data_IF_829952281837
#
_entry.id   IF_829952281837
#
_cell.length_a   1.000
_cell.length_b   1.000
_cell.length_c   1.000
_cell.angle_alpha   90.00
_cell.angle_beta   90.00
_cell.angle_gamma   90.00
#
_symmetry.space_group_name_H-M   'P 1'
#
loop_
_entity.id
_entity.type
_entity.pdbx_description
1 polymer ?
#
# COMPACT_ATOMS: atom_id res chain seq x y z
N UNK A 1 74.90 39.23 -21.59
CA UNK A 1 75.45 40.21 -22.39
C UNK A 1 74.10 39.67 -23.69
N UNK A 2 73.60 41.26 -24.03
CA UNK A 2 72.35 41.35 -24.27
C UNK A 2 71.21 41.23 -24.25
N UNK A 3 70.31 42.19 -23.82
CA UNK A 3 69.47 42.96 -24.32
C UNK A 3 68.89 43.13 -25.49
N UNK A 4 67.47 43.21 -25.46
CA UNK A 4 66.77 44.80 -26.27
C UNK A 4 65.61 44.31 -26.00
N UNK A 5 64.59 45.04 -25.75
CA UNK A 5 63.38 45.72 -25.75
C UNK A 5 61.86 45.42 -27.08
N UNK A 6 60.91 45.25 -26.03
CA UNK A 6 59.92 46.20 -26.44
C UNK A 6 58.67 46.27 -27.37
N UNK A 7 57.77 45.85 -27.05
CA UNK A 7 56.47 45.92 -27.94
C UNK A 7 54.86 45.94 -27.56
N UNK A 8 54.86 47.29 -26.81
CA UNK A 8 53.38 47.17 -26.51
C UNK A 8 52.52 46.84 -27.34
N UNK A 9 51.89 45.93 -26.98
CA UNK A 9 50.22 45.81 -27.09
C UNK A 9 48.75 45.99 -26.70
N UNK A 10 48.21 46.37 -26.87
CA UNK A 10 46.96 46.57 -26.35
C UNK A 10 45.95 46.07 -26.46
N UNK A 11 45.94 45.40 -25.47
CA UNK A 11 44.33 44.36 -25.06
C UNK A 11 43.42 45.26 -25.43
N UNK A 12 42.32 44.96 -26.64
CA UNK A 12 40.93 44.83 -26.53
C UNK A 12 40.12 44.24 -26.16
N UNK A 13 39.42 45.04 -25.11
CA UNK A 13 38.36 43.79 -23.92
C UNK A 13 37.44 43.53 -25.26
N UNK A 14 36.59 42.07 -24.84
CA UNK A 14 35.89 41.58 -25.21
C UNK A 14 34.68 42.51 -25.17
N UNK A 15 33.90 42.36 -26.21
CA UNK A 15 32.38 42.90 -26.32
C UNK A 15 31.37 42.16 -26.11
N UNK A 16 30.44 42.77 -24.67
CA UNK A 16 29.64 42.32 -24.01
C UNK A 16 28.20 42.49 -25.09
N UNK A 17 27.68 41.28 -25.83
CA UNK A 17 26.19 41.13 -26.46
C UNK A 17 25.25 41.86 -25.66
N UNK A 18 24.79 42.54 -26.05
CA UNK A 18 23.23 43.34 -26.01
C UNK A 18 22.54 42.38 -25.30
N UNK A 19 22.08 42.06 -24.33
CA UNK A 19 20.75 41.51 -23.45
C UNK A 19 19.51 42.09 -24.39
N UNK A 20 18.96 41.13 -25.03
CA UNK A 20 17.40 41.87 -25.64
C UNK A 20 16.71 41.33 -24.50
N UNK A 21 15.72 42.38 -24.03
CA UNK A 21 14.69 42.35 -22.95
C UNK A 21 13.61 41.57 -23.97
N UNK A 22 13.49 40.33 -23.00
CA UNK A 22 12.33 39.55 -23.55
C UNK A 22 10.95 40.32 -22.90
N UNK A 23 10.44 40.64 -23.62
CA UNK A 23 8.75 41.15 -23.26
C UNK A 23 8.22 39.87 -22.64
N UNK A 24 8.14 40.06 -21.18
CA UNK A 24 7.18 38.82 -20.28
C UNK A 24 5.48 39.68 -20.76
N UNK A 25 4.47 38.82 -21.68
CA UNK A 25 3.70 38.75 -21.80
C UNK A 25 2.99 38.41 -21.15
N UNK A 26 1.82 39.18 -20.35
CA UNK A 26 1.01 38.49 -18.88
C UNK A 26 0.94 36.84 -19.67
N UNK A 27 1.15 35.69 -18.91
CA UNK A 27 0.66 35.07 -18.53
C UNK A 27 -0.84 34.91 -17.41
N UNK A 28 -1.84 34.37 -18.57
CA UNK A 28 -3.16 34.19 -17.64
C UNK A 28 -2.73 32.79 -16.58
N UNK A 29 -2.93 33.39 -15.64
CA UNK A 29 -2.98 32.15 -14.03
C UNK A 29 -3.91 31.43 -14.43
N UNK A 30 -4.07 29.87 -14.99
CA UNK A 30 -4.86 29.22 -15.18
C UNK A 30 -5.13 28.82 -13.13
N UNK A 31 -5.93 29.49 -12.74
CA UNK A 31 -6.20 28.57 -11.95
C UNK A 31 -6.95 27.14 -11.78
N UNK A 32 -6.37 25.89 -11.51
CA UNK A 32 -6.40 25.10 -11.47
C UNK A 32 -7.70 24.63 -10.16
N UNK A 33 -9.04 24.98 -10.30
CA UNK A 33 -9.67 24.97 -9.41
C UNK A 33 -9.07 23.44 -8.91
N UNK A 34 -9.09 23.14 -7.74
CA UNK A 34 -8.70 21.61 -6.91
C UNK A 34 -10.19 21.15 -6.92
N UNK A 35 -10.59 20.12 -7.81
CA UNK A 35 -11.91 19.61 -7.99
C UNK A 35 -11.43 18.81 -6.68
N UNK A 36 -12.37 19.15 -5.89
CA UNK A 36 -12.32 18.36 -3.96
C UNK A 36 -13.46 17.24 -4.86
N UNK A 37 -12.34 16.16 -4.97
CA UNK A 37 -13.29 14.91 -4.95
C UNK A 37 -14.82 14.57 -4.02
N UNK A 38 -15.88 14.61 -4.82
CA UNK A 38 -16.82 14.26 -3.99
C UNK A 38 -16.99 13.25 -3.09
N UNK A 39 -17.27 13.15 -1.93
CA UNK A 39 -17.34 12.23 -0.94
C UNK A 39 -17.84 10.76 -1.50
N UNK A 40 -17.16 9.86 -1.41
CA UNK A 40 -17.71 8.52 -2.27
C UNK A 40 -18.71 8.49 -0.85
N UNK A 41 -19.73 8.31 -1.45
CA UNK A 41 -21.06 8.21 -0.16
C UNK A 41 -20.64 6.72 0.08
N UNK A 42 -20.46 6.51 1.25
CA UNK A 42 -20.27 5.31 1.84
C UNK A 42 -20.85 4.33 2.77
N UNK A 43 -22.93 4.78 2.22
CA UNK A 43 -23.86 4.37 2.09
C UNK A 43 -24.49 3.56 0.61
N UNK A 44 -23.60 3.61 -0.29
CA UNK A 44 -24.08 3.11 -1.71
C UNK A 44 -23.51 1.68 -1.89
N UNK A 45 -24.69 0.86 -0.65
CA UNK A 45 -24.92 -0.46 -1.29
C UNK A 45 -25.87 -0.53 -2.46
N UNK A 46 -25.23 -1.45 -3.71
CA UNK A 46 -26.38 -1.68 -4.18
C UNK A 46 -27.69 -2.11 -3.97
N UNK A 47 -28.47 -2.59 -4.59
CA UNK A 47 -29.63 -3.05 -4.71
C UNK A 47 -29.88 -4.55 -3.78
N UNK A 48 -28.82 -5.15 -3.96
CA UNK A 48 -28.15 -6.51 -4.04
C UNK A 48 -27.32 -6.76 -2.32
N UNK A 49 -26.98 -5.77 -1.74
CA UNK A 49 -25.93 -5.58 -0.80
C UNK A 49 -24.57 -5.72 -1.29
N UNK A 50 -23.99 -6.10 -2.79
CA UNK A 50 -22.86 -6.71 -2.93
C UNK A 50 -21.54 -5.19 -3.16
N UNK A 51 -20.12 -6.00 -2.50
CA UNK A 51 -18.95 -5.20 -3.00
C UNK A 51 -18.94 -4.05 -3.24
N UNK A 52 -19.53 -2.67 -3.65
CA UNK A 52 -18.91 -1.69 -4.58
C UNK A 52 -17.70 -1.26 -4.16
N UNK A 53 -17.19 -1.20 -3.51
CA UNK A 53 -15.58 -0.85 -2.88
C UNK A 53 -14.83 -1.44 -3.68
N UNK A 54 -14.37 -2.39 -3.84
CA UNK A 54 -13.44 -3.37 -4.39
C UNK A 54 -13.81 -3.83 -5.73
N UNK A 55 -15.09 -3.88 -6.42
CA UNK A 55 -15.92 -3.70 -8.15
C UNK A 55 -14.97 -2.53 -8.60
N UNK A 56 -15.29 -1.16 -7.48
CA UNK A 56 -14.37 -0.33 -8.55
C UNK A 56 -13.31 -0.07 -8.47
N UNK A 57 -12.50 -0.56 -7.28
CA UNK A 57 -10.81 -1.00 -7.40
C UNK A 57 -10.24 -1.26 -8.59
N UNK A 58 -10.69 -2.60 -8.84
CA UNK A 58 -10.99 -3.24 -10.02
C UNK A 58 -10.89 -2.88 -11.38
N UNK A 59 -11.89 -2.18 -11.26
CA UNK A 59 -12.19 -1.48 -12.84
C UNK A 59 -11.23 -0.39 -12.87
N UNK A 60 -10.31 -0.16 -12.27
CA UNK A 60 -9.34 1.14 -12.77
C UNK A 60 -8.24 0.55 -14.38
N UNK A 61 -8.56 -0.95 -14.02
CA UNK A 61 -7.55 -0.98 -15.68
C UNK A 61 -6.14 -0.90 -15.15
N UNK A 62 -5.70 -0.51 -13.98
CA UNK A 62 -4.26 -1.15 -13.07
C UNK A 62 -4.73 -1.60 -11.92
N UNK A 63 -3.28 -1.99 -11.41
CA UNK A 63 -3.60 -2.53 -10.06
C UNK A 63 -3.94 -1.20 -9.18
N UNK A 64 -4.60 -1.22 -8.33
CA UNK A 64 -5.03 -0.31 -7.32
C UNK A 64 -4.10 -0.13 -6.16
N UNK A 65 -3.63 0.97 -5.99
CA UNK A 65 -2.59 1.58 -4.71
C UNK A 65 -3.20 1.58 -2.98
N UNK A 66 -3.17 0.87 -2.30
CA UNK A 66 -3.05 0.72 -1.28
C UNK A 66 -2.11 1.39 -0.34
N UNK A 67 -2.22 2.54 0.47
CA UNK A 67 -0.89 2.87 1.36
C UNK A 67 -1.44 2.55 2.69
N UNK A 68 -0.44 2.25 3.56
CA UNK A 68 0.15 1.45 4.42
C UNK A 68 0.10 2.74 5.66
N UNK A 69 -1.15 2.47 6.76
CA UNK A 69 -0.77 3.95 7.55
C UNK A 69 -0.80 3.33 9.40
N UNK A 70 0.23 3.05 9.51
CA UNK A 70 0.66 2.09 10.99
C UNK A 70 0.59 3.39 11.88
N UNK A 71 -0.46 3.20 13.02
CA UNK A 71 -0.84 3.63 14.09
C UNK A 71 -0.55 3.12 14.95
N UNK A 72 1.39 3.03 15.40
CA UNK A 72 1.49 2.48 16.49
C UNK A 72 2.35 3.09 16.97
N UNK A 73 2.68 3.62 18.04
CA UNK A 73 3.72 4.18 19.12
C UNK A 73 4.98 4.67 18.67
N UNK A 74 5.54 3.67 17.83
CA UNK A 74 7.28 3.72 17.15
C UNK A 74 6.74 4.63 15.80
N UNK A 75 5.69 4.91 14.98
CA UNK A 75 5.43 5.62 13.84
C UNK A 75 4.96 7.30 14.03
N UNK A 76 4.73 7.57 15.28
CA UNK A 76 4.17 8.61 15.12
C UNK A 76 4.45 9.71 16.45
N UNK A 77 5.54 9.30 17.48
CA UNK A 77 5.86 9.77 18.58
C UNK A 77 7.16 10.70 18.61
N UNK A 78 7.08 11.70 19.20
CA UNK A 78 8.29 12.47 19.38
C UNK A 78 8.72 12.13 20.85
N UNK A 79 9.62 10.94 20.64
CA UNK A 79 10.04 10.07 22.18
C UNK A 79 8.83 8.64 22.65
N UNK A 80 7.91 8.81 22.29
CA UNK A 80 7.71 7.23 22.68
C UNK A 80 5.96 7.41 23.39
N UNK A 81 5.72 8.58 23.30
CA UNK A 81 4.54 8.71 24.95
C UNK A 81 3.16 8.51 24.20
N UNK A 82 2.98 9.55 23.23
CA UNK A 82 1.88 9.82 22.39
C UNK A 82 1.78 10.02 20.83
N UNK A 83 0.54 8.73 20.42
CA UNK A 83 0.39 9.05 18.95
C UNK A 83 -0.24 10.09 18.71
N UNK A 84 0.70 11.04 17.60
CA UNK A 84 -0.35 12.49 17.61
C UNK A 84 -1.42 12.19 16.11
N UNK A 85 -2.62 12.60 16.24
CA UNK A 85 -3.10 11.89 15.18
C UNK A 85 -3.69 12.79 13.86
N UNK A 86 -3.05 14.07 14.46
CA UNK A 86 -2.85 14.67 13.09
C UNK A 86 -1.59 14.60 12.30
N UNK A 87 -0.78 13.99 12.84
CA UNK A 87 0.58 13.85 11.80
C UNK A 87 0.03 12.60 11.19
N UNK A 88 -0.69 11.34 11.57
CA UNK A 88 -1.40 10.18 10.82
C UNK A 88 -2.69 10.60 9.90
N UNK A 89 -3.35 11.66 10.21
CA UNK A 89 -4.11 12.10 9.04
C UNK A 89 -3.43 12.75 7.88
N UNK A 90 -2.60 13.63 8.50
CA UNK A 90 -1.69 14.54 7.44
C UNK A 90 -1.13 13.38 6.39
N UNK A 91 -0.50 12.19 7.34
CA UNK A 91 0.01 11.09 6.06
C UNK A 91 -0.94 10.16 5.24
N UNK A 92 -2.10 10.25 5.79
CA UNK A 92 -3.41 9.84 4.90
C UNK A 92 -3.30 10.77 3.75
N UNK A 93 -3.27 12.05 4.13
CA UNK A 93 -3.99 12.88 3.38
C UNK A 93 -3.11 13.07 2.17
N UNK A 94 -1.50 12.99 2.55
CA UNK A 94 -0.26 12.99 1.30
C UNK A 94 -0.44 11.69 0.13
N UNK A 95 -0.97 10.63 0.80
CA UNK A 95 -1.14 9.40 0.14
C UNK A 95 -1.98 9.43 -0.62
N UNK A 96 -3.17 10.22 -0.50
CA UNK A 96 -4.49 10.30 -1.27
C UNK A 96 -3.88 11.13 -2.36
N UNK A 97 -3.50 12.43 -2.48
CA UNK A 97 -2.89 12.81 -2.87
C UNK A 97 -1.73 12.53 -3.71
N UNK A 98 -1.04 11.95 -3.14
CA UNK A 98 0.14 10.91 -4.25
C UNK A 98 -0.41 9.78 -4.88
N UNK A 99 -2.35 9.72 -4.83
CA UNK A 99 -2.68 8.79 -5.81
C UNK A 99 -3.02 7.34 -5.35
N UNK A 100 -3.06 7.29 -3.22
CA UNK A 100 -3.22 5.84 -2.57
C UNK A 100 -5.12 5.99 -3.42
N UNK A 101 -5.44 4.65 -4.18
CA UNK A 101 -7.08 4.41 -4.01
C UNK A 101 -7.58 3.37 -2.69
N UNK A 102 -6.69 3.39 -1.65
CA UNK A 102 -7.06 2.49 -0.74
C UNK A 102 -6.25 2.96 0.50
N UNK A 103 -6.81 3.02 1.86
CA UNK A 103 -5.71 3.65 2.66
C UNK A 103 -5.62 2.29 3.79
N UNK A 104 -4.84 2.02 3.95
CA UNK A 104 -4.70 0.60 5.47
C UNK A 104 -4.26 0.59 6.52
N UNK A 105 -4.94 0.74 7.72
CA UNK A 105 -4.91 0.94 8.76
C UNK A 105 -4.60 0.17 9.95
N UNK A 106 -3.62 0.17 10.53
CA UNK A 106 -3.28 -0.86 11.47
C UNK A 106 -2.67 -0.15 12.70
N UNK A 107 -3.33 -0.78 13.74
CA UNK A 107 -2.58 -0.04 15.10
C UNK A 107 -1.91 -1.66 16.15
N UNK A 108 -1.58 -2.46 15.63
CA UNK A 108 -0.93 -3.60 15.73
C UNK A 108 0.19 -3.57 15.06
N UNK A 109 1.71 -3.91 15.44
CA UNK A 109 3.18 -4.06 14.35
C UNK A 109 2.75 -5.84 14.13
N UNK A 110 2.10 -6.07 12.85
CA UNK A 110 2.01 -7.47 12.49
C UNK A 110 3.18 -8.12 12.12
N UNK A 111 4.34 -7.03 12.04
CA UNK A 111 6.08 -7.32 11.72
C UNK A 111 6.54 -9.10 12.52
N UNK A 112 6.58 -10.16 11.25
CA UNK A 112 7.26 -11.30 11.86
C UNK A 112 8.38 -11.21 12.49
N UNK A 113 9.14 -10.07 12.65
CA UNK A 113 10.66 -9.93 13.33
C UNK A 113 10.57 -9.39 14.47
N UNK A 114 10.63 -9.45 15.49
CA UNK A 114 10.55 -8.69 16.79
C UNK A 114 9.76 -9.00 17.92
N UNK A 115 9.93 -9.29 19.26
CA UNK A 115 9.42 -8.95 20.32
C UNK A 115 8.03 -8.60 19.94
N UNK A 116 7.11 -8.48 19.02
CA UNK A 116 5.84 -7.88 18.87
C UNK A 116 4.98 -8.38 20.19
N UNK A 117 5.08 -7.73 21.15
CA UNK A 117 4.17 -8.17 22.15
C UNK A 117 2.37 -7.65 21.87
N UNK A 118 1.60 -8.82 21.85
CA UNK A 118 0.13 -8.79 21.43
C UNK A 118 -0.59 -7.74 21.79
N UNK A 119 -1.10 -6.48 20.86
CA UNK A 119 -1.78 -5.62 21.76
C UNK A 119 -3.22 -6.16 22.20
N UNK A 120 -3.66 -5.74 23.11
CA UNK A 120 -5.21 -5.94 23.57
C UNK A 120 -5.97 -4.97 22.44
N UNK A 121 -7.59 -6.14 22.69
CA UNK A 121 -8.79 -5.40 21.87
C UNK A 121 -8.64 -3.72 21.61
N UNK A 122 -9.16 -3.32 23.19
CA UNK A 122 -9.27 -1.92 23.64
C UNK A 122 -7.76 -1.30 23.65
N UNK A 123 -6.72 -1.48 23.49
CA UNK A 123 -5.53 -0.86 23.39
C UNK A 123 -5.89 -0.80 21.48
N UNK A 124 -6.06 -1.62 21.02
CA UNK A 124 -5.90 -1.58 19.18
C UNK A 124 -6.89 -0.27 19.29
N UNK A 125 -8.13 -0.91 19.68
CA UNK A 125 -9.56 0.41 19.83
C UNK A 125 -8.71 1.78 19.87
N UNK A 126 -8.30 1.75 20.99
CA UNK A 126 -8.22 2.96 21.44
C UNK A 126 -7.33 3.94 20.68
N UNK A 127 -5.83 3.01 19.72
CA UNK A 127 -5.33 4.12 19.11
C UNK A 127 -6.05 4.37 17.59
N UNK A 128 -6.90 3.61 17.30
CA UNK A 128 -7.67 3.70 16.26
C UNK A 128 -8.75 4.75 15.87
N UNK A 129 -9.17 5.24 17.57
CA UNK A 129 -10.27 5.93 17.38
C UNK A 129 -9.61 7.02 17.00
N UNK A 130 -8.56 7.95 17.31
CA UNK A 130 -8.58 9.30 17.22
C UNK A 130 -8.18 9.67 15.54
N UNK A 131 -7.61 8.51 14.77
CA UNK A 131 -7.20 8.39 13.62
C UNK A 131 -8.70 8.09 12.55
N UNK A 132 -9.10 6.65 12.69
CA UNK A 132 -9.93 6.46 11.69
C UNK A 132 -11.33 7.76 11.01
N UNK A 133 -11.69 7.88 11.85
CA UNK A 133 -13.14 9.09 11.25
C UNK A 133 -12.22 9.95 10.43
N UNK A 134 -10.78 10.37 10.58
CA UNK A 134 -10.15 11.50 9.61
C UNK A 134 -9.78 10.88 8.66
N UNK A 135 -8.92 9.64 8.27
CA UNK A 135 -8.80 8.29 7.22
C UNK A 135 -9.96 8.40 6.32
N UNK A 136 -11.54 7.98 7.00
CA UNK A 136 -12.32 7.69 6.53
C UNK A 136 -13.16 9.09 5.89
N UNK A 137 -12.99 10.36 6.24
CA UNK A 137 -13.12 11.38 5.78
C UNK A 137 -12.30 11.66 4.59
N UNK A 138 -11.18 11.40 4.28
CA UNK A 138 -10.63 11.53 2.89
C UNK A 138 -11.13 11.20 1.50
N UNK A 139 -12.31 10.58 1.72
CA UNK A 139 -13.40 9.90 0.51
C UNK A 139 -12.25 8.39 -0.66
N UNK A 140 -11.77 7.91 0.30
CA UNK A 140 -11.26 7.04 -0.72
C UNK A 140 -11.36 6.07 0.31
N UNK A 141 -11.77 4.24 0.26
CA UNK A 141 -12.15 3.18 0.94
C UNK A 141 -10.79 3.09 1.38
N UNK A 142 -11.62 2.63 3.49
CA UNK A 142 -10.30 2.97 4.14
C UNK A 142 -10.29 1.10 4.39
N UNK A 143 -9.02 0.52 4.59
CA UNK A 143 -9.30 -0.70 5.38
C UNK A 143 -8.48 -0.62 6.64
N UNK A 144 -9.10 -2.02 7.33
CA UNK A 144 -8.60 -1.81 8.46
C UNK A 144 -7.63 -3.53 8.67
N UNK A 145 -6.34 -3.14 9.03
CA UNK A 145 -5.53 -4.17 9.30
C UNK A 145 -5.72 -4.74 10.64
N UNK A 146 -6.01 -6.05 10.57
CA UNK A 146 -6.65 -6.39 12.04
C UNK A 146 -7.07 -8.01 11.70
N UNK A 147 -6.70 -9.16 12.75
CA UNK A 147 -6.34 -10.01 12.85
C UNK A 147 -7.88 -10.35 14.00
N UNK A 148 -8.39 -9.91 14.77
CA UNK A 148 -9.37 -9.50 15.54
C UNK A 148 -10.98 -8.79 15.44
N UNK A 149 -11.77 -9.99 15.34
CA UNK A 149 -13.45 -9.85 15.35
C UNK A 149 -13.74 -8.41 15.63
N UNK A 150 -13.07 -8.65 17.09
CA UNK A 150 -13.74 -7.40 17.89
C UNK A 150 -13.33 -5.63 17.19
N UNK A 151 -12.11 -5.86 17.08
CA UNK A 151 -11.96 -4.52 16.28
C UNK A 151 -12.09 -4.16 14.99
N UNK A 152 -12.59 -5.50 13.94
CA UNK A 152 -12.81 -5.54 12.83
C UNK A 152 -14.65 -4.63 12.81
N UNK A 153 -15.12 -5.71 13.40
CA UNK A 153 -16.63 -5.66 13.81
C UNK A 153 -16.76 -3.32 14.00
N UNK A 154 -15.96 -3.02 15.22
CA UNK A 154 -15.78 -1.68 15.51
C UNK A 154 -15.28 -0.52 14.16
N UNK A 155 -14.18 -1.11 13.96
CA UNK A 155 -13.56 -0.17 12.60
C UNK A 155 -14.92 -0.52 11.37
N UNK A 156 -15.52 -1.33 11.12
CA UNK A 156 -16.62 -1.21 10.03
C UNK A 156 -18.19 -0.51 10.40
N UNK A 157 -18.09 -0.01 11.80
CA UNK A 157 -19.26 0.64 12.64
C UNK A 157 -18.53 2.00 12.37
N UNK A 158 -17.21 2.25 12.27
CA UNK A 158 -16.70 3.45 12.42
C UNK A 158 -16.31 3.81 11.08
N UNK A 159 -16.57 3.10 9.70
CA UNK A 159 -16.28 3.52 8.53
C UNK A 159 -15.52 2.64 7.32
N UNK A 160 -14.90 2.07 8.19
CA UNK A 160 -14.05 0.76 7.21
C UNK A 160 -14.84 0.19 6.31
N UNK A 161 -14.41 0.81 5.43
CA UNK A 161 -15.03 -0.15 4.39
C UNK A 161 -14.71 -1.62 3.48
N UNK A 162 -13.44 -2.02 4.15
CA UNK A 162 -12.42 -3.06 3.78
C UNK A 162 -11.77 -3.75 5.39
N UNK A 163 -12.09 -5.62 5.27
CA UNK A 163 -10.83 -5.93 6.29
C UNK A 163 -10.24 -6.56 5.88
N UNK A 164 -8.65 -6.25 6.20
CA UNK A 164 -7.61 -6.62 5.91
C UNK A 164 -6.98 -8.02 6.98
N UNK A 165 -7.39 -8.92 7.17
CA UNK A 165 -7.12 -9.87 8.14
C UNK A 165 -5.41 -11.01 7.61
N UNK A 166 -4.64 -10.87 8.32
CA UNK A 166 -2.87 -10.98 8.02
C UNK A 166 -2.96 -12.62 8.41
N UNK A 167 -4.05 -12.76 8.99
CA UNK A 167 -4.10 -14.79 9.33
C UNK A 167 -5.54 -15.17 8.52
N UNK A 168 -5.57 -14.70 7.51
CA UNK A 168 -6.69 -15.39 6.68
C UNK A 168 -7.85 -16.12 6.96
N UNK A 169 -8.88 -15.43 7.92
CA UNK A 169 -9.71 -15.57 8.52
C UNK A 169 -9.71 -17.08 9.79
N UNK A 170 -8.25 -17.53 10.22
CA UNK A 170 -7.53 -18.78 10.86
C UNK A 170 -7.34 -18.23 12.03
N UNK A 171 -7.10 -17.10 12.63
CA UNK A 171 -6.35 -17.11 13.85
C UNK A 171 -7.86 -16.56 14.94
N UNK A 172 -8.91 -15.64 14.47
CA UNK A 172 -9.74 -15.45 15.32
C UNK A 172 -11.05 -16.06 14.23
N UNK A 173 -12.26 -16.75 14.99
CA UNK A 173 -12.98 -17.74 14.23
C UNK A 173 -14.08 -16.42 14.11
N UNK A 174 -14.51 -15.55 14.29
CA UNK A 174 -15.18 -14.81 14.61
C UNK A 174 -15.37 -13.97 13.62
N UNK A 175 -14.10 -13.41 12.54
CA UNK A 175 -13.85 -12.48 11.88
C UNK A 175 -14.67 -12.88 10.56
N UNK A 176 -14.67 -13.72 9.74
CA UNK A 176 -15.06 -14.58 9.30
C UNK A 176 -16.87 -14.27 8.92
N UNK A 177 -17.66 -14.48 10.55
CA UNK A 177 -18.91 -14.32 10.76
C UNK A 177 -18.81 -12.36 10.41
N UNK A 178 -18.00 -11.50 11.76
CA UNK A 178 -18.51 -10.08 11.28
C UNK A 178 -18.57 -9.63 9.84
N UNK A 179 -17.40 -10.13 8.91
CA UNK A 179 -17.03 -9.92 7.78
C UNK A 179 -18.49 -10.37 6.55
N UNK A 180 -18.86 -11.30 6.81
CA UNK A 180 -20.10 -11.57 6.21
C UNK A 180 -21.72 -10.99 6.95
N UNK A 181 -21.86 -11.00 8.13
CA UNK A 181 -22.82 -9.97 8.59
C UNK A 181 -22.84 -8.15 7.73
N UNK A 182 -21.69 -7.62 7.89
CA UNK A 182 -21.66 -6.32 7.10
C UNK A 182 -21.54 -6.41 5.91
N UNK A 183 -21.59 -7.63 5.37
CA UNK A 183 -20.79 -7.41 3.63
C UNK A 183 -19.90 -6.98 3.38
N UNK A 184 -19.04 -6.64 3.91
CA UNK A 184 -17.35 -5.72 3.23
C UNK A 184 -16.72 -6.86 2.93
N UNK A 185 -15.98 -6.25 2.54
CA UNK A 185 -14.58 -7.02 1.33
C UNK A 185 -14.03 -7.86 2.24
N UNK A 186 -13.30 -8.64 1.98
CA UNK A 186 -11.87 -8.90 3.17
C UNK A 186 -10.58 -9.63 1.97
N UNK A 187 -9.65 -9.22 2.68
CA UNK A 187 -8.41 -9.34 2.16
C UNK A 187 -8.08 -10.47 2.69
N UNK A 188 -8.01 -11.50 2.79
CA UNK A 188 -7.65 -13.01 3.34
C UNK A 188 -5.53 -13.27 2.69
N UNK A 189 -4.98 -12.92 4.22
CA UNK A 189 -3.24 -13.12 3.97
C UNK A 189 -2.92 -14.37 4.40
N UNK A 190 -2.11 -15.13 3.67
CA UNK A 190 -1.16 -16.19 3.93
C UNK A 190 0.16 -15.91 4.92
N UNK A 191 -0.18 -16.50 6.36
CA UNK A 191 0.73 -16.40 7.25
C UNK A 191 1.23 -17.61 7.80
N UNK A 192 2.22 -18.00 8.16
CA UNK A 192 2.43 -18.70 9.32
C UNK A 192 3.70 -18.38 10.57
N UNK A 193 3.22 -18.88 11.06
CA UNK A 193 4.14 -18.54 13.03
C UNK A 193 5.49 -18.54 12.33
N UNK A 194 6.44 -19.38 11.97
CA UNK A 194 7.67 -19.59 11.63
C UNK A 194 8.21 -19.70 9.60
N UNK A 195 9.22 -19.56 9.47
CA UNK A 195 9.53 -20.03 8.49
C UNK A 195 10.41 -21.19 8.06
N UNK A 196 9.63 -22.15 7.20
CA UNK A 196 10.45 -23.43 7.12
C UNK A 196 10.67 -23.50 5.48
N UNK A 197 12.20 -23.60 5.68
CA UNK A 197 13.24 -23.48 4.47
C UNK A 197 12.54 -24.58 3.46
N UNK A 198 12.49 -26.02 4.35
CA UNK A 198 12.06 -27.23 3.30
C UNK A 198 10.64 -27.38 2.84
N UNK A 199 9.70 -26.30 2.87
CA UNK A 199 8.55 -26.78 2.28
C UNK A 199 8.27 -25.91 0.33
N UNK A 200 7.71 -26.52 -0.24
CA UNK A 200 6.86 -25.84 -1.55
C UNK A 200 6.43 -24.76 -0.63
N UNK A 201 6.69 -23.62 -0.81
CA UNK A 201 6.07 -22.24 -0.03
C UNK A 201 4.54 -22.09 -0.85
N UNK A 202 4.56 -22.47 -2.55
CA UNK A 202 3.32 -21.99 -3.33
C UNK A 202 2.40 -22.75 -3.14
N UNK A 203 2.62 -24.66 -2.80
CA UNK A 203 1.84 -25.57 -2.55
C UNK A 203 1.62 -25.05 -0.89
N UNK A 204 2.17 -24.65 0.08
CA UNK A 204 1.20 -24.00 1.65
C UNK A 204 0.61 -22.96 0.83
N UNK A 205 0.80 -21.97 0.42
CA UNK A 205 0.05 -20.98 0.21
C UNK A 205 -1.32 -21.21 -0.88
N UNK A 206 -1.17 -22.12 -1.76
CA UNK A 206 -2.27 -22.77 -2.05
C UNK A 206 -3.25 -23.71 -1.04
N UNK A 207 -2.99 -24.53 -0.27
CA UNK A 207 -3.16 -25.35 1.05
C UNK A 207 -4.46 -23.89 2.05
N UNK A 208 -2.99 -22.81 1.56
CA UNK A 208 -3.91 -22.02 3.01
C UNK A 208 -5.38 -21.24 2.53
N UNK A 209 -5.07 -20.99 1.33
CA UNK A 209 -5.90 -20.18 0.88
C UNK A 209 -7.19 -21.28 0.42
N UNK A 210 -7.53 -22.53 0.27
CA UNK A 210 -8.49 -23.48 0.19
C UNK A 210 -9.04 -23.92 1.46
N UNK A 211 -8.22 -23.52 3.03
CA UNK A 211 -9.03 -23.49 4.28
C UNK A 211 -9.57 -22.20 4.11
N UNK A 212 -9.45 -21.20 3.98
CA UNK A 212 -10.04 -20.06 4.01
C UNK A 212 -10.77 -19.70 3.41
N UNK A 213 -10.83 -19.99 2.09
CA UNK A 213 -11.95 -20.09 1.57
C UNK A 213 -13.17 -20.63 1.73
N UNK A 214 -12.89 -22.19 2.28
CA UNK A 214 -13.76 -22.85 2.70
C UNK A 214 -14.60 -22.42 4.29
N UNK A 215 -13.99 -21.50 4.79
CA UNK A 215 -14.44 -20.84 6.49
C UNK A 215 -14.89 -19.51 6.27
N UNK A 216 -14.57 -18.87 4.79
CA UNK A 216 -15.45 -17.69 4.68
C UNK A 216 -16.77 -18.35 3.30
N UNK A 217 -16.55 -19.33 2.52
CA UNK A 217 -18.01 -20.00 1.97
C UNK A 217 -18.73 -20.59 3.31
N UNK A 218 -18.15 -20.93 4.34
CA UNK A 218 -19.40 -22.04 5.19
C UNK A 218 -19.91 -20.58 6.20
N UNK A 219 -19.25 -19.40 6.52
CA UNK A 219 -19.36 -17.87 6.85
C UNK A 219 -20.68 -17.23 5.65
N UNK A 220 -21.06 -17.36 5.02
CA UNK A 220 -21.51 -16.67 3.75
C UNK A 220 -21.14 -15.63 3.30
N UNK A 221 -19.43 -15.25 3.39
CA UNK A 221 -18.90 -14.21 2.38
C UNK A 221 -18.95 -14.71 1.30
N UNK A 222 -19.39 -13.35 0.53
CA UNK A 222 -19.38 -13.87 -0.85
C UNK A 222 -18.17 -13.33 -1.80
N UNK A 223 -18.10 -14.65 -2.62
CA UNK A 223 -16.49 -14.97 -3.32
C UNK A 223 -16.27 -13.45 -3.84
N UNK A 224 -16.99 -12.50 -4.53
CA UNK A 224 -16.31 -11.60 -5.07
C UNK A 224 -16.50 -10.29 -4.42
N UNK A 225 -16.52 -10.60 -2.63
CA UNK A 225 -15.37 -9.61 -2.01
C UNK A 225 -14.34 -10.47 -1.42
N UNK A 226 -13.51 -11.03 -1.98
CA UNK A 226 -12.57 -12.07 -1.36
C UNK A 226 -11.74 -11.16 -2.54
N UNK A 227 -10.35 -10.95 -1.61
CA UNK A 227 -9.08 -10.68 -2.34
C UNK A 227 -8.08 -11.63 -1.46
N UNK A 228 -6.67 -12.29 -2.12
CA UNK A 228 -5.86 -13.37 -1.61
C UNK A 228 -4.35 -12.55 -1.68
N UNK A 229 -4.10 -12.17 0.03
CA UNK A 229 -2.70 -11.83 -0.32
C UNK A 229 -1.75 -12.89 -0.05
N UNK A 230 -0.40 -13.29 -0.69
CA UNK A 230 0.53 -14.41 -0.41
C UNK A 230 1.24 -14.13 0.71
N UNK A 231 1.15 -13.29 1.21
CA UNK A 231 1.62 -12.61 2.39
C UNK A 231 3.50 -12.72 2.37
N UNK A 232 4.27 -11.68 1.32
CA UNK A 232 5.61 -11.71 1.32
C UNK A 232 6.26 -11.35 2.37
N UNK A 233 7.10 -11.95 2.97
CA UNK A 233 7.69 -11.84 4.58
C UNK A 233 7.25 -12.56 5.47
N UNK A 234 6.10 -13.13 5.53
CA UNK A 234 5.02 -13.56 6.88
C UNK A 234 5.51 -14.66 6.68
N UNK A 235 5.97 -15.45 7.80
CA UNK A 235 6.56 -17.01 7.88
C UNK A 235 6.99 -17.37 6.69
N UNK A 236 7.96 -16.65 6.05
CA UNK A 236 8.62 -16.94 4.80
C UNK A 236 10.20 -16.57 4.46
N UNK A 237 11.24 -17.31 4.09
CA UNK A 237 12.50 -17.23 4.00
C UNK A 237 12.35 -15.78 3.19
N UNK A 238 13.77 -14.76 2.90
CA UNK A 238 13.90 -13.89 1.44
C UNK A 238 14.02 -14.91 0.34
N UNK A 239 13.90 -15.86 0.09
CA UNK A 239 14.11 -17.02 -0.96
C UNK A 239 12.14 -17.56 -1.19
N UNK A 240 11.74 -18.24 -0.36
CA UNK A 240 10.33 -17.80 -0.27
C UNK A 240 9.45 -16.81 -1.20
N UNK A 241 9.56 -15.99 -0.53
CA UNK A 241 9.61 -14.34 -0.76
C UNK A 241 9.60 -14.08 -1.95
N UNK A 242 11.06 -14.30 -2.79
CA UNK A 242 11.14 -13.68 -4.12
C UNK A 242 10.12 -15.40 -5.25
N UNK A 243 10.64 -16.48 -4.64
CA UNK A 243 9.34 -17.26 -5.23
C UNK A 243 8.30 -17.12 -5.42
N UNK A 244 7.27 -16.55 -4.25
CA UNK A 244 5.98 -16.25 -4.52
C UNK A 244 5.48 -15.31 -5.14
N UNK A 245 6.72 -14.24 -5.53
CA UNK A 245 6.65 -12.54 -6.47
C UNK A 245 6.55 -13.53 -7.74
N UNK A 246 7.85 -14.13 -7.70
CA UNK A 246 8.17 -14.76 -9.44
C UNK A 246 6.93 -15.58 -9.89
N UNK A 247 6.34 -16.59 -9.30
CA UNK A 247 5.07 -17.55 -9.55
C UNK A 247 3.88 -17.44 -9.35
N UNK A 248 4.06 -15.77 -8.70
CA UNK A 248 2.65 -15.32 -8.40
C UNK A 248 1.10 -15.12 -9.04
N UNK A 249 1.55 -15.49 -10.52
CA UNK A 249 0.65 -16.13 -11.64
C UNK A 249 0.08 -16.90 -10.98
N UNK A 250 0.63 -18.50 -10.99
CA UNK A 250 -0.04 -19.43 -10.50
C UNK A 250 -1.41 -19.36 -9.40
N UNK A 251 -1.25 -18.03 -8.66
CA UNK A 251 -2.59 -18.42 -7.69
C UNK A 251 -3.80 -17.58 -8.38
N UNK A 252 -3.32 -16.85 -9.78
CA UNK A 252 -4.55 -17.08 -10.79
C UNK A 252 -5.80 -18.03 -10.73
N UNK A 253 -5.05 -19.21 -10.52
CA UNK A 253 -5.84 -20.58 -10.18
C UNK A 253 -7.33 -20.65 -9.23
N UNK A 254 -6.90 -19.79 -8.47
CA UNK A 254 -8.09 -19.97 -7.67
C UNK A 254 -9.45 -18.27 -8.36
N UNK A 255 -9.10 -17.73 -9.63
CA UNK A 255 -10.29 -17.02 -9.75
C UNK A 255 -10.01 -15.73 -9.17
N UNK A 256 -9.39 -15.20 -8.39
CA UNK A 256 -9.82 -14.11 -7.43
C UNK A 256 -8.95 -13.13 -7.80
N UNK A 257 -8.95 -11.73 -7.35
CA UNK A 257 -8.15 -10.51 -7.19
C UNK A 257 -6.98 -11.18 -6.44
N UNK A 258 -5.67 -10.59 -6.67
CA UNK A 258 -4.66 -10.70 -5.76
C UNK A 258 -4.41 -9.19 -5.06
N UNK A 259 -3.68 -9.56 -4.35
CA UNK A 259 -3.11 -8.09 -3.41
C UNK A 259 -1.86 -8.52 -3.09
N UNK A 260 -0.51 -7.81 -3.12
CA UNK A 260 0.86 -8.10 -3.01
C UNK A 260 1.49 -6.86 -2.55
N UNK A 261 2.14 -7.01 -0.77
CA UNK A 261 2.62 -5.91 -0.14
C UNK A 261 4.39 -6.61 0.05
N UNK A 262 4.88 -6.11 -0.81
CA UNK A 262 6.53 -6.46 -0.80
C UNK A 262 7.30 -4.71 -0.65
N UNK A 263 6.84 -3.64 0.03
CA UNK A 263 7.38 -2.01 0.50
C UNK A 263 8.21 -2.78 1.34
N UNK A 264 9.54 -2.50 1.57
CA UNK A 264 10.58 -1.77 2.47
C UNK A 264 11.16 -3.29 3.06
N UNK A 265 10.20 -4.74 2.37
CA UNK A 265 10.52 -6.13 2.90
C UNK A 265 11.78 -6.19 3.30
N UNK A 266 12.16 -7.20 4.41
CA UNK A 266 13.71 -7.96 4.30
C UNK A 266 14.03 -8.64 3.17
N UNK A 267 13.35 -9.34 2.34
CA UNK A 267 14.24 -9.92 1.19
C UNK A 267 15.25 -9.04 0.24
N UNK A 268 14.51 -8.06 0.18
CA UNK A 268 15.11 -6.67 -0.38
C UNK A 268 16.61 -6.71 -0.03
N UNK A 269 16.65 -6.71 1.61
CA UNK A 269 17.87 -6.25 2.19
C UNK A 269 19.02 -7.46 2.27
N UNK A 270 17.83 -8.66 1.76
CA UNK A 270 19.05 -10.21 1.67
C UNK A 270 19.45 -9.93 0.02
N UNK A 271 18.83 -9.24 -0.76
CA UNK A 271 19.24 -9.31 -2.37
C UNK A 271 20.75 -8.04 -2.55
N UNK A 272 19.84 -6.86 -2.15
CA UNK A 272 21.06 -5.53 -2.08
C UNK A 272 20.74 -5.40 -0.30
N UNK A 273 21.84 -5.33 -0.01
CA UNK A 273 21.98 -5.09 1.61
C UNK A 273 21.55 -3.06 1.37
N UNK A 274 20.28 -3.13 2.85
CA UNK A 274 20.54 -1.62 2.55
C UNK A 274 18.93 -1.62 3.72
N UNK A 275 19.27 -0.39 4.29
CA UNK A 275 18.42 -0.14 5.25
C UNK A 275 16.99 0.05 5.30
N UNK A 276 16.00 -0.18 5.51
CA UNK A 276 14.09 0.22 5.46
C UNK A 276 13.74 1.53 4.62
N UNK A 277 14.39 2.32 5.23
CA UNK A 277 14.61 3.63 4.30
C UNK A 277 15.04 3.73 2.87
N UNK A 278 16.06 2.90 2.55
CA UNK A 278 16.57 3.19 1.44
C UNK A 278 16.11 1.64 0.42
N UNK A 279 15.09 1.21 0.72
CA UNK A 279 14.52 0.09 -0.29
C UNK A 279 13.52 0.61 -1.03
N UNK A 280 13.48 1.54 -1.49
CA UNK A 280 12.24 2.25 -2.37
C UNK A 280 12.80 1.16 -3.84
N UNK A 281 13.81 1.38 -4.25
CA UNK A 281 14.40 0.91 -5.40
C UNK A 281 13.97 -0.84 -5.83
N UNK A 282 14.16 -1.63 -4.73
CA UNK A 282 13.48 -3.22 -4.48
C UNK A 282 12.14 -2.94 -4.64
N UNK A 283 11.76 -2.34 -3.56
CA UNK A 283 10.48 -2.31 -3.40
C UNK A 283 9.38 -1.98 -5.14
N UNK A 284 9.96 -1.28 -5.57
CA UNK A 284 9.22 -0.58 -6.82
C UNK A 284 9.32 -1.91 -8.12
N UNK A 285 10.84 -2.12 -8.02
CA UNK A 285 11.09 -3.55 -8.61
C UNK A 285 10.13 -5.08 -8.45
N UNK A 286 9.85 -5.03 -7.27
CA UNK A 286 9.02 -6.21 -6.58
C UNK A 286 7.20 -5.65 -6.83
N UNK A 287 7.00 -4.54 -6.94
CA UNK A 287 5.72 -4.19 -7.01
C UNK A 287 5.71 -4.07 -9.15
N UNK A 288 6.36 -4.08 -9.64
CA UNK A 288 6.58 -4.08 -10.91
C UNK A 288 6.25 -5.20 -11.53
N UNK A 289 7.13 -6.40 -11.15
CA UNK A 289 6.35 -7.47 -11.32
C UNK A 289 5.50 -8.66 -10.43
N UNK A 290 5.31 -7.97 -9.29
CA UNK A 290 3.77 -8.28 -9.01
C UNK A 290 2.81 -7.95 -9.42
N UNK A 291 2.36 -6.80 -10.08
CA UNK A 291 1.25 -6.57 -11.37
C UNK A 291 1.65 -6.86 -12.24
N UNK A 292 2.73 -7.24 -13.14
CA UNK A 292 3.16 -8.10 -14.71
C UNK A 292 2.58 -9.61 -14.34
N UNK A 293 2.74 -9.94 -13.33
CA UNK A 293 2.20 -11.54 -12.44
C UNK A 293 0.95 -11.23 -12.39
N UNK A 294 0.24 -10.13 -12.38
CA UNK A 294 -1.22 -10.10 -12.27
C UNK A 294 -1.74 -9.73 -10.36
N UNK A 295 -1.20 -9.29 -9.91
CA UNK A 295 -1.75 -8.00 -8.98
C UNK A 295 -2.37 -7.16 -8.95
N UNK A 296 -3.56 -7.35 -8.81
CA UNK A 296 -4.67 -6.73 -8.57
C UNK A 296 -4.61 -5.19 -8.04
N UNK A 297 -4.07 -5.18 -6.62
CA UNK A 297 -3.63 -4.46 -5.46
C UNK A 297 -1.94 -4.16 -4.92
N UNK A 298 -1.84 -2.69 -5.01
CA UNK A 298 -0.01 -3.06 -4.39
C UNK A 298 0.05 -2.73 -3.07
N UNK A 299 0.35 -3.46 -1.78
CA UNK A 299 0.09 -2.67 -0.76
C UNK A 299 1.40 -1.81 -0.35
N UNK A 300 1.85 -0.62 -0.36
CA UNK A 300 2.72 0.25 -0.13
C UNK A 300 2.92 1.01 0.88
N UNK A 301 4.25 2.05 1.30
CA UNK A 301 4.34 2.56 2.14
C UNK A 301 4.37 3.86 1.06
N UNK A 302 5.20 3.65 0.01
CA UNK A 302 5.93 4.85 -0.88
C UNK A 302 4.56 4.86 -1.71
N UNK A 303 3.82 5.68 -1.49
CA UNK A 303 2.57 5.60 -2.56
C UNK A 303 3.09 6.68 -3.91
N UNK A 304 3.52 7.85 -4.09
CA UNK A 304 3.56 8.51 -5.01
C UNK A 304 4.43 7.84 -5.94
N UNK A 305 5.65 7.24 -5.47
CA UNK A 305 6.79 6.11 -6.48
C UNK A 305 5.94 5.18 -7.06
N UNK A 306 4.90 4.75 -6.23
CA UNK A 306 4.57 3.11 -6.70
C UNK A 306 3.56 3.99 -7.98
N UNK A 307 2.62 4.48 -7.68
CA UNK A 307 2.01 5.43 -8.63
C UNK A 307 2.54 5.64 -10.20
N UNK A 308 3.17 6.39 -9.36
CA UNK A 308 4.32 6.82 -10.75
C UNK A 308 4.65 5.50 -11.45
N UNK A 309 5.23 4.46 -10.77
CA UNK A 309 6.18 3.24 -11.46
C UNK A 309 5.00 2.57 -12.07
N UNK A 310 3.57 2.47 -11.55
CA UNK A 310 2.67 1.82 -12.31
C UNK A 310 2.32 2.36 -13.75
N UNK A 311 2.21 3.69 -13.46
CA UNK A 311 1.94 4.42 -14.75
C UNK A 311 2.48 4.35 -15.90
N UNK A 312 3.87 4.58 -15.52
CA UNK A 312 5.07 4.79 -16.63
C UNK A 312 4.78 2.77 -17.33
N UNK A 313 5.04 1.78 -16.27
CA UNK A 313 4.57 0.86 -16.86
C UNK A 313 3.88 -0.07 -17.36
N UNK A 314 2.70 1.01 -17.47
CA UNK A 314 1.24 0.31 -17.97
C UNK A 314 1.26 1.01 -19.14
N UNK A 315 1.64 2.53 -19.49
CA UNK A 315 2.45 3.47 -20.91
C UNK A 315 3.28 2.86 -21.73
N UNK A 316 4.24 2.13 -21.25
CA UNK A 316 4.68 1.06 -21.70
C UNK A 316 4.58 0.14 -23.02
N UNK A 317 3.51 -0.94 -22.00
CA UNK A 317 2.58 -1.80 -22.37
C UNK A 317 1.94 -1.60 -23.18
N UNK A 318 1.46 -0.09 -23.23
CA UNK A 318 0.09 0.48 -24.44
C UNK A 318 0.95 0.58 -25.33
N UNK A 319 2.18 1.01 -25.39
CA UNK A 319 3.30 1.82 -26.85
C UNK A 319 3.48 0.41 -27.92
N UNK A 320 2.67 -1.16 -27.46
CA UNK A 320 3.27 -1.95 -28.42
C UNK A 320 2.34 -1.88 -29.47
#
# INVERSE_FOLDING_TARGET
>A
MGLVVGGNGRAQAPMVPRRQRLTLLPGRAQSHAMTLARPVDASARDENGAARPLARLLALGRPAVMGVLNVTPDSFSDGGRFLDPTIAIGQAERMVAGGADIIDVGAESTRPYGSAVPVPIDEEIRRLTPVLPGAVALGVPVSIDTMKAKVAAWAIASGAAIVNDVWGLQRDGDIARVVAEHGVPVIIMHNRHDADPSIDIMADIAAFFSRSLEIAARAGIARESIVLDPGIGFGKTPEQSLTAIARLSELKSFGLPLLVGASRKRFIDKVSPASPDQRLGGSIAAHLLAAAGGAAIIRTHDVPETVQALRIAAAIRGAR
#
